data_IF_807295341501
#
_entry.id   IF_807295341501
#
_cell.length_a   1.000
_cell.length_b   1.000
_cell.length_c   1.000
_cell.angle_alpha   90.00
_cell.angle_beta   90.00
_cell.angle_gamma   90.00
#
_symmetry.space_group_name_H-M   'P 1'
#
loop_
_entity.id
_entity.type
_entity.pdbx_description
1 polymer ?
#
# COMPACT_ATOMS: atom_id res chain seq x y z
N UNK A 1 -20.19 -17.63 3.29
CA UNK A 1 -18.91 -17.47 3.66
C UNK A 1 -19.18 -15.95 3.21
N UNK A 2 -18.27 -14.91 4.29
CA UNK A 2 -18.38 -13.51 4.15
C UNK A 2 -17.31 -13.61 4.09
N UNK A 3 -16.45 -12.68 2.94
CA UNK A 3 -14.92 -12.26 2.77
C UNK A 3 -14.82 -10.72 2.88
N UNK A 4 -13.77 -10.32 3.51
CA UNK A 4 -13.77 -9.40 3.45
C UNK A 4 -12.32 -8.74 3.09
N UNK A 5 -12.10 -7.84 2.43
CA UNK A 5 -10.75 -7.37 1.61
C UNK A 5 -10.39 -5.76 2.37
N UNK A 6 -9.13 -6.17 2.47
CA UNK A 6 -8.38 -4.88 3.57
C UNK A 6 -6.98 -4.34 2.57
N UNK A 7 -7.48 -3.22 2.31
CA UNK A 7 -6.13 -2.58 2.05
C UNK A 7 -5.64 -1.20 2.44
N UNK A 8 -4.54 -1.43 2.49
CA UNK A 8 -3.40 -0.10 3.75
C UNK A 8 -2.52 -0.26 3.19
N UNK A 9 -1.62 0.35 4.36
CA UNK A 9 0.08 0.61 3.61
C UNK A 9 0.62 0.04 4.99
N UNK A 10 1.82 -0.36 4.84
CA UNK A 10 2.71 -0.98 5.89
C UNK A 10 2.35 -0.21 7.02
N UNK A 11 2.42 -0.54 8.54
CA UNK A 11 2.26 0.12 9.63
C UNK A 11 1.12 0.66 10.11
N UNK A 12 -0.04 0.99 8.75
CA UNK A 12 -0.93 1.37 9.21
C UNK A 12 -2.08 -0.17 10.18
N UNK A 13 -1.91 -1.08 9.68
CA UNK A 13 -2.32 -2.17 10.67
C UNK A 13 -3.68 -3.02 10.18
N UNK A 14 -3.72 -2.82 8.79
CA UNK A 14 -4.75 -3.54 8.01
C UNK A 14 -4.81 -5.04 8.65
N UNK A 15 -3.46 -5.81 8.43
CA UNK A 15 -4.07 -7.05 9.44
C UNK A 15 -3.50 -7.39 10.39
N UNK A 16 -3.29 -6.27 11.32
CA UNK A 16 -3.96 -6.15 12.77
C UNK A 16 -5.81 -6.30 13.11
N UNK A 17 -6.81 -5.06 11.97
CA UNK A 17 -8.02 -5.29 11.53
C UNK A 17 -8.52 -6.73 11.22
N UNK A 18 -7.82 -7.13 10.00
CA UNK A 18 -8.37 -8.57 9.54
C UNK A 18 -8.25 -9.58 10.75
N UNK A 19 -7.01 -9.78 11.54
CA UNK A 19 -7.35 -10.58 12.52
C UNK A 19 -8.19 -10.04 13.75
N UNK A 20 -8.54 -9.05 14.07
CA UNK A 20 -9.55 -8.43 15.36
C UNK A 20 -10.79 -8.92 14.60
N UNK A 21 -11.17 -8.58 13.49
CA UNK A 21 -12.40 -9.58 12.89
C UNK A 21 -12.62 -10.76 12.83
N UNK A 22 -11.79 -11.55 12.17
CA UNK A 22 -11.45 -12.77 12.91
C UNK A 22 -11.89 -13.82 13.90
N UNK A 23 -11.24 -13.08 15.19
CA UNK A 23 -11.74 -13.40 16.01
C UNK A 23 -12.31 -12.93 16.64
N UNK A 24 -13.48 -11.93 16.85
CA UNK A 24 -14.33 -10.96 16.88
C UNK A 24 -15.99 -11.81 16.45
N UNK A 25 -15.37 -12.72 14.61
CA UNK A 25 -16.85 -13.76 14.20
C UNK A 25 -16.36 -14.72 14.54
N UNK A 26 -14.72 -15.26 15.99
CA UNK A 26 -15.03 -16.73 15.84
C UNK A 26 -15.75 -16.69 17.64
N UNK A 27 -16.42 -15.81 18.31
CA UNK A 27 -16.52 -16.09 19.26
C UNK A 27 -18.63 -16.44 19.57
N UNK A 28 -19.02 -16.12 18.35
CA UNK A 28 -20.38 -16.94 18.00
C UNK A 28 -19.77 -18.84 17.85
N UNK A 29 -21.12 -19.74 18.52
CA UNK A 29 -21.15 -20.94 18.38
C UNK A 29 -21.18 -21.39 17.03
N UNK A 30 -20.43 -22.53 16.72
CA UNK A 30 -20.23 -22.67 14.90
C UNK A 30 -19.61 -21.55 14.10
N UNK A 31 -19.11 -20.74 14.43
CA UNK A 31 -18.45 -20.13 13.50
C UNK A 31 -17.28 -20.08 13.21
N UNK A 32 -16.97 -20.14 11.71
CA UNK A 32 -15.55 -20.17 11.57
C UNK A 32 -14.81 -18.81 11.09
N UNK A 33 -13.53 -18.64 11.20
CA UNK A 33 -12.82 -17.25 11.17
C UNK A 33 -11.26 -17.71 10.12
N UNK A 34 -11.26 -17.43 9.05
CA UNK A 34 -9.40 -17.06 8.81
C UNK A 34 -9.29 -15.73 8.16
N UNK A 35 -8.00 -15.16 8.72
CA UNK A 35 -7.33 -14.19 8.54
C UNK A 35 -5.70 -14.14 8.40
N UNK A 36 -5.64 -13.26 7.33
CA UNK A 36 -4.13 -13.71 6.65
C UNK A 36 -3.68 -12.51 5.94
N UNK A 37 -2.35 -11.99 5.83
CA UNK A 37 -2.20 -11.12 4.74
C UNK A 37 -1.64 -11.25 3.68
N UNK A 38 -1.63 -10.56 2.22
CA UNK A 38 -1.26 -11.34 1.93
C UNK A 38 0.28 -11.14 1.49
N UNK A 39 0.75 -12.02 1.45
CA UNK A 39 2.24 -12.37 1.30
C UNK A 39 3.49 -11.81 0.38
N UNK A 40 4.21 -11.24 1.08
CA UNK A 40 5.08 -10.07 0.32
C UNK A 40 6.52 -9.73 0.84
N UNK A 41 7.08 -9.28 0.39
CA UNK A 41 8.07 -8.51 1.82
C UNK A 41 6.98 -7.31 2.18
N UNK A 42 6.92 -7.51 3.74
CA UNK A 42 6.06 -5.91 4.40
C UNK A 42 7.01 -4.90 4.38
N UNK A 43 6.79 -3.75 4.07
CA UNK A 43 8.15 -2.57 4.04
C UNK A 43 7.07 -1.59 4.67
N UNK A 44 7.39 -0.67 5.22
CA UNK A 44 6.90 -0.15 5.88
C UNK A 44 6.35 0.95 4.86
N UNK A 45 5.30 1.86 4.87
CA UNK A 45 4.26 2.74 3.49
C UNK A 45 3.72 1.99 2.41
N UNK A 46 4.30 1.04 2.22
CA UNK A 46 4.28 0.11 0.78
C UNK A 46 2.82 -0.11 0.91
N UNK A 47 1.79 -0.51 -0.02
CA UNK A 47 0.40 -0.71 0.11
C UNK A 47 0.39 -2.56 -0.27
N UNK A 48 0.10 -2.99 0.86
CA UNK A 48 -0.60 -4.27 1.25
C UNK A 48 -2.04 -4.33 1.38
N UNK A 49 -2.56 -5.66 1.47
CA UNK A 49 -3.57 -6.57 1.50
C UNK A 49 -3.65 -7.10 2.86
N UNK A 50 -4.61 -7.38 3.10
CA UNK A 50 -4.55 -8.55 3.85
C UNK A 50 -6.70 -9.11 3.96
N UNK A 51 -6.91 -9.97 4.40
CA UNK A 51 -8.00 -10.93 3.63
C UNK A 51 -8.61 -11.20 5.26
N UNK A 52 -10.17 -11.18 5.90
CA UNK A 52 -10.73 -11.65 6.42
C UNK A 52 -11.55 -12.92 6.16
N UNK A 53 -11.88 -14.22 6.24
CA UNK A 53 -13.20 -14.98 5.50
C UNK A 53 -13.96 -15.39 6.92
N UNK A 54 -15.29 -15.31 7.17
CA UNK A 54 -16.21 -15.72 8.02
C UNK A 54 -17.00 -16.65 7.26
N UNK A 55 -17.59 -17.50 8.48
CA UNK A 55 -18.37 -18.43 7.90
C UNK A 55 -19.23 -19.24 9.09
N UNK A 56 -20.65 -19.61 9.04
CA UNK A 56 -21.40 -20.91 9.40
C UNK A 56 -20.35 -22.29 9.58
N UNK A 57 -19.93 -22.52 8.56
CA UNK A 57 -19.58 -24.01 7.88
C UNK A 57 -18.20 -23.78 7.97
N UNK A 58 -16.72 -24.75 8.01
CA UNK A 58 -15.75 -24.90 7.98
C UNK A 58 -15.52 -24.56 6.53
N UNK A 59 -13.87 -23.56 6.77
CA UNK A 59 -13.20 -22.79 5.81
C UNK A 59 -12.46 -23.69 5.01
N UNK A 60 -12.73 -24.13 3.79
CA UNK A 60 -11.39 -24.83 3.25
C UNK A 60 -10.71 -24.11 2.10
N UNK A 61 -11.34 -22.88 1.69
CA UNK A 61 -10.88 -22.55 0.90
C UNK A 61 -9.60 -20.99 1.49
N UNK A 62 -8.43 -21.48 1.11
CA UNK A 62 -7.47 -20.43 1.83
C UNK A 62 -6.96 -19.22 0.66
N UNK A 63 -7.53 -19.46 -0.38
CA UNK A 63 -6.59 -18.62 -1.74
C UNK A 63 -7.56 -17.36 -1.06
N UNK A 64 -6.50 -16.08 -1.53
CA UNK A 64 -6.78 -14.75 -1.89
C UNK A 64 -7.91 -14.08 -2.45
N UNK A 65 -9.43 -14.22 -2.05
CA UNK A 65 -10.28 -13.91 -3.13
C UNK A 65 -10.12 -12.05 -3.89
N UNK A 66 -10.59 -11.88 -5.28
CA UNK A 66 -9.79 -10.95 -5.66
C UNK A 66 -11.85 -10.16 -5.51
N UNK A 67 -12.28 -10.61 -5.08
CA UNK A 67 -14.16 -10.13 -4.79
C UNK A 67 -14.15 -10.26 -2.75
N UNK A 68 -14.84 -9.01 -2.76
CA UNK A 68 -15.55 -9.01 -1.38
C UNK A 68 -16.38 -8.93 -1.04
N UNK A 69 -17.43 -9.17 -0.04
CA UNK A 69 -18.63 -8.79 0.22
C UNK A 69 -18.21 -7.28 1.28
N UNK A 70 -17.25 -7.16 1.52
CA UNK A 70 -16.53 -5.68 2.26
C UNK A 70 -15.28 -5.41 1.61
N UNK A 71 -14.79 -4.43 1.08
CA UNK A 71 -13.63 -3.45 1.33
C UNK A 71 -13.47 -3.05 1.83
N UNK A 72 -12.56 -2.74 2.58
CA UNK A 72 -12.04 -1.92 3.25
C UNK A 72 -10.57 -0.38 2.84
N UNK A 73 -10.92 0.28 2.80
CA UNK A 73 -9.35 1.18 2.72
C UNK A 73 -9.29 1.60 4.00
N UNK A 74 -8.30 1.51 4.39
CA UNK A 74 -7.27 2.29 5.53
C UNK A 74 -6.27 3.59 4.89
N UNK A 75 -6.88 3.56 3.77
CA UNK A 75 -5.41 5.07 3.09
C UNK A 75 -6.80 5.27 2.11
N UNK A 76 -7.20 6.42 1.80
CA UNK A 76 -8.31 6.70 0.58
C UNK A 76 -7.57 7.03 -0.77
N UNK A 77 -6.12 7.06 -1.03
CA UNK A 77 -5.15 7.32 -1.77
C UNK A 77 -5.25 5.47 -2.74
N UNK A 78 -5.72 4.18 -1.87
CA UNK A 78 -5.56 3.12 -1.98
C UNK A 78 -6.77 2.94 -2.86
N UNK A 79 -7.97 3.63 -3.02
CA UNK A 79 -8.99 3.72 -3.83
C UNK A 79 -8.80 4.42 -5.12
N UNK A 80 -8.61 3.52 -6.05
CA UNK A 80 -8.14 3.79 -7.30
C UNK A 80 -9.64 3.90 -8.07
N UNK A 81 -9.36 4.13 -9.44
CA UNK A 81 -10.21 3.45 -10.94
C UNK A 81 -10.50 1.90 -10.32
N UNK A 82 -11.56 1.09 -10.84
CA UNK A 82 -11.74 -0.35 -10.93
C UNK A 82 -12.27 -1.00 -9.31
N UNK A 83 -12.46 -0.27 -8.70
CA UNK A 83 -12.62 -0.66 -6.81
C UNK A 83 -14.04 -1.64 -7.03
N UNK A 84 -15.02 -0.89 -7.93
CA UNK A 84 -15.99 -1.77 -8.12
C UNK A 84 -15.60 -3.37 -8.43
N UNK A 85 -14.42 -3.65 -8.97
CA UNK A 85 -14.49 -5.53 -9.65
C UNK A 85 -13.74 -5.97 -8.43
N UNK A 86 -13.51 -5.43 -7.33
CA UNK A 86 -13.25 -6.48 -6.03
C UNK A 86 -14.44 -6.41 -5.00
N UNK A 87 -15.54 -5.84 -5.82
CA UNK A 87 -17.23 -6.10 -4.68
C UNK A 87 -17.44 -7.25 -5.31
N UNK A 88 -18.15 -8.21 -4.19
CA UNK A 88 -19.39 -8.89 -4.82
C UNK A 88 -20.72 -8.19 -4.74
N UNK A 89 -21.33 -8.81 -5.59
CA UNK A 89 -23.37 -8.15 -5.50
C UNK A 89 -23.44 -7.75 -4.25
N UNK A 90 -23.99 -6.42 -4.40
CA UNK A 90 -24.70 -6.18 -2.68
C UNK A 90 -23.53 -5.87 -1.51
N UNK A 91 -22.27 -5.76 -2.13
CA UNK A 91 -21.02 -5.19 -1.44
C UNK A 91 -20.89 -4.01 -1.36
N UNK A 92 -19.95 -3.85 -0.11
CA UNK A 92 -19.71 -2.20 0.26
C UNK A 92 -18.43 -1.86 0.63
N UNK A 93 -17.86 -0.74 0.37
CA UNK A 93 -16.87 -0.24 0.51
C UNK A 93 -16.57 0.74 1.61
N UNK A 94 -15.88 0.69 3.03
CA UNK A 94 -15.40 1.13 3.52
C UNK A 94 -14.16 2.04 3.79
N UNK A 95 -14.02 3.46 3.83
CA UNK A 95 -12.74 4.22 3.24
C UNK A 95 -12.68 5.68 4.81
N UNK A 96 -11.37 5.68 4.58
CA UNK A 96 -10.74 6.25 5.69
C UNK A 96 -10.76 7.48 4.89
N UNK A 97 -11.68 8.49 4.96
CA UNK A 97 -11.58 9.81 4.14
C UNK A 97 -12.34 10.67 4.89
N UNK A 98 -11.77 12.14 4.68
CA UNK A 98 -13.24 12.94 5.03
C UNK A 98 -13.62 13.48 3.86
N UNK A 99 -13.67 13.19 2.52
CA UNK A 99 -14.15 13.24 1.53
C UNK A 99 -15.51 12.69 1.39
N UNK A 100 -16.52 13.15 0.83
CA UNK A 100 -18.14 12.54 0.48
C UNK A 100 -17.75 12.03 -0.96
N UNK A 101 -18.43 10.53 -0.85
CA UNK A 101 -18.25 10.17 -2.10
C UNK A 101 -19.85 9.78 -2.82
N UNK A 102 -19.78 10.16 -4.26
CA UNK A 102 -21.46 10.07 -5.03
C UNK A 102 -21.76 8.69 -4.88
N UNK A 103 -21.65 7.97 -4.90
CA UNK A 103 -21.92 5.86 -5.12
C UNK A 103 -21.89 5.71 -3.30
N UNK A 104 -23.52 5.22 -3.42
CA UNK A 104 -23.73 5.14 -1.91
C UNK A 104 -23.53 3.68 -1.69
N UNK A 105 -22.56 3.04 -2.23
CA UNK A 105 -22.03 1.60 -1.68
C UNK A 105 -20.86 2.12 -1.13
N UNK A 106 -20.22 3.23 -0.67
CA UNK A 106 -19.09 3.87 -0.52
C UNK A 106 -19.26 4.48 1.02
N UNK A 107 -19.06 3.84 1.99
CA UNK A 107 -19.00 4.51 3.36
C UNK A 107 -17.85 5.22 4.00
N UNK A 108 -17.60 6.56 3.61
CA UNK A 108 -16.55 7.04 3.94
C UNK A 108 -16.87 7.54 5.58
N UNK A 109 -15.79 7.81 6.56
CA UNK A 109 -14.96 7.79 7.69
C UNK A 109 -14.25 8.66 7.76
N UNK A 110 -13.93 9.58 8.38
CA UNK A 110 -12.18 10.00 9.44
C UNK A 110 -12.12 9.16 10.18
N UNK A 111 -11.80 7.97 10.14
CA UNK A 111 -11.01 7.09 10.98
C UNK A 111 -10.02 7.42 11.60
N UNK A 112 -8.93 8.38 10.77
CA UNK A 112 -7.75 9.03 11.33
C UNK A 112 -7.72 10.53 12.53
N UNK A 113 -8.96 10.68 12.12
CA UNK A 113 -9.44 11.68 13.28
C UNK A 113 -9.76 11.36 14.66
N UNK A 114 -10.82 10.13 14.21
CA UNK A 114 -11.25 9.56 15.66
C UNK A 114 -10.52 8.91 15.69
N UNK A 115 -9.24 8.15 15.41
CA UNK A 115 -8.33 7.70 16.28
C UNK A 115 -7.08 8.61 17.26
N UNK A 116 -7.06 9.89 16.16
CA UNK A 116 -6.26 10.75 16.62
C UNK A 116 -6.83 11.76 18.00
N UNK A 117 -8.11 11.85 18.04
CA UNK A 117 -8.26 12.24 19.27
C UNK A 117 -8.55 11.12 20.54
N UNK A 118 -8.54 10.44 20.58
CA UNK A 118 -8.77 9.51 21.35
C UNK A 118 -7.42 8.20 21.85
N UNK A 119 -6.76 7.97 20.79
CA UNK A 119 -5.52 7.28 21.23
C UNK A 119 -4.27 7.95 21.13
N UNK A 120 -4.16 9.52 20.40
CA UNK A 120 -3.35 10.59 20.34
C UNK A 120 -2.73 10.30 19.08
N UNK A 121 -2.99 9.41 18.04
CA UNK A 121 -2.37 9.02 16.91
C UNK A 121 -3.20 9.01 15.85
N UNK A 122 -3.15 8.86 14.50
CA UNK A 122 -3.94 8.87 13.58
C UNK A 122 -3.73 7.04 12.97
N UNK A 123 -4.29 6.19 13.72
CA UNK A 123 -4.13 4.97 13.53
C UNK A 123 -6.06 4.07 13.32
N UNK A 124 -6.19 4.23 11.73
CA UNK A 124 -7.70 4.08 11.51
C UNK A 124 -7.97 2.63 11.21
N UNK A 125 -7.21 1.38 12.03
CA UNK A 125 -8.26 -0.35 12.00
C UNK A 125 -8.80 0.02 12.84
N UNK A 126 -8.62 0.26 14.08
CA UNK A 126 -9.91 -0.01 15.01
C UNK A 126 -11.18 0.99 14.64
N UNK A 127 -11.12 2.35 14.18
CA UNK A 127 -12.08 2.79 14.05
C UNK A 127 -13.01 1.88 12.76
N UNK A 128 -12.16 1.58 11.74
CA UNK A 128 -12.64 0.76 10.32
C UNK A 128 -13.13 -0.47 10.81
N UNK A 129 -12.99 -1.00 11.84
CA UNK A 129 -13.75 -2.34 12.30
C UNK A 129 -14.94 -2.07 12.87
N UNK A 130 -15.18 -0.59 13.75
CA UNK A 130 -16.24 0.08 14.10
C UNK A 130 -17.39 0.20 13.17
N UNK A 131 -16.91 0.91 11.77
CA UNK A 131 -17.82 1.63 10.98
C UNK A 131 -17.99 -0.28 9.85
N UNK A 132 -17.24 -0.99 9.78
CA UNK A 132 -17.92 -2.47 9.40
C UNK A 132 -18.64 -3.34 10.19
N UNK A 133 -19.06 -3.03 11.52
CA UNK A 133 -19.93 -3.07 12.21
C UNK A 133 -21.82 -2.71 12.01
N UNK A 134 -21.46 -1.66 11.58
CA UNK A 134 -22.85 -0.45 11.49
C UNK A 134 -23.09 -1.45 9.88
N UNK A 135 -22.50 -1.69 9.23
CA UNK A 135 -22.99 -2.26 8.34
C UNK A 135 -22.98 -3.63 7.43
N UNK A 136 -22.13 -4.74 8.39
CA UNK A 136 -22.04 -6.05 8.73
C UNK A 136 -22.59 -7.12 10.01
N UNK A 137 -23.62 -7.58 9.45
CA UNK A 137 -24.69 -8.04 10.89
C UNK A 137 -24.05 -9.31 11.27
N UNK A 138 -22.83 -10.11 10.54
CA UNK A 138 -22.14 -11.03 10.53
C UNK A 138 -21.42 -10.69 12.27
N UNK A 139 -20.92 -9.83 12.86
CA UNK A 139 -20.05 -9.62 13.71
C UNK A 139 -20.67 -8.32 14.67
N UNK A 140 -20.54 -8.24 15.38
CA UNK A 140 -21.16 -7.47 16.49
C UNK A 140 -20.35 -6.02 17.11
N UNK A 141 -20.60 -5.29 17.91
CA UNK A 141 -18.70 -4.06 17.95
C UNK A 141 -19.00 -5.08 19.45
N UNK A 142 -19.74 -5.64 19.80
CA UNK A 142 -19.62 -5.81 21.42
C UNK A 142 -17.95 -7.52 21.27
N UNK A 143 -18.59 -7.92 20.29
CA UNK A 143 -17.53 -9.04 20.03
C UNK A 143 -16.42 -8.26 19.59
N UNK A 144 -15.90 -7.07 18.43
CA UNK A 144 -15.13 -6.76 18.15
C UNK A 144 -14.44 -5.93 19.79
N UNK A 145 -14.92 -5.96 20.70
CA UNK A 145 -14.68 -5.17 21.89
C UNK A 145 -13.65 -6.33 22.58
N UNK A 146 -14.45 -7.52 22.69
CA UNK A 146 -13.66 -8.80 23.22
C UNK A 146 -12.51 -9.02 22.82
N UNK A 147 -12.99 -8.96 21.06
CA UNK A 147 -11.30 -9.39 20.63
C UNK A 147 -10.28 -8.46 20.73
N UNK A 148 -10.23 -7.25 21.07
CA UNK A 148 -9.58 -6.12 21.69
C UNK A 148 -8.99 -6.65 22.61
N UNK A 149 -9.79 -7.06 23.65
CA UNK A 149 -9.03 -7.73 25.03
C UNK A 149 -8.02 -9.08 24.85
N UNK A 150 -8.95 -9.66 24.00
CA UNK A 150 -7.78 -10.80 23.77
C UNK A 150 -6.37 -10.85 23.03
N UNK A 151 -6.61 -9.92 22.24
CA UNK A 151 -5.27 -9.55 20.73
C UNK A 151 -4.48 -8.44 21.12
N UNK A 152 -5.07 -7.35 22.23
CA UNK A 152 -4.20 -5.98 22.40
C UNK A 152 -3.56 -6.04 24.25
N UNK A 153 -2.62 -5.77 24.23
CA UNK A 153 -1.89 -5.48 25.09
C UNK A 153 -3.18 -4.44 26.75
N UNK A 154 -3.10 -4.77 27.17
CA UNK A 154 -3.94 -4.44 28.08
C UNK A 154 -4.42 -2.61 28.49
N UNK A 155 -3.20 -1.80 28.42
CA UNK A 155 -3.16 -0.42 28.47
C UNK A 155 -3.94 0.15 26.99
N UNK A 156 -4.03 -0.39 25.90
CA UNK A 156 -4.77 -0.29 25.04
C UNK A 156 -6.82 -0.33 24.72
N UNK A 157 -6.29 -1.73 25.72
CA UNK A 157 -8.35 -2.00 25.71
C UNK A 157 -8.92 -0.81 25.40
N UNK A 158 -9.46 -0.01 26.58
CA UNK A 158 -10.16 1.16 26.82
C UNK A 158 -10.06 1.77 25.52
N UNK A 159 -9.35 2.54 25.38
CA UNK A 159 -8.54 3.26 24.25
C UNK A 159 -9.32 2.85 22.90
N UNK A 160 -9.34 1.81 22.56
CA UNK A 160 -9.71 1.13 21.32
C UNK A 160 -11.04 0.65 21.78
N UNK A 161 -12.17 0.49 22.67
CA UNK A 161 -13.06 0.16 22.32
C UNK A 161 -14.16 1.41 22.67
N UNK A 162 -13.60 2.61 22.81
CA UNK A 162 -14.04 4.32 22.76
C UNK A 162 -13.95 4.19 21.48
N UNK A 163 -13.04 3.69 20.56
CA UNK A 163 -12.63 4.20 19.27
C UNK A 163 -13.40 3.72 18.26
N UNK A 164 -13.78 2.18 18.53
CA UNK A 164 -15.22 1.28 17.81
C UNK A 164 -16.45 2.34 17.92
N UNK A 165 -16.83 2.72 19.22
CA UNK A 165 -17.45 3.17 19.57
C UNK A 165 -18.41 4.50 18.72
N UNK A 166 -17.35 5.38 18.61
CA UNK A 166 -16.95 6.64 17.84
C UNK A 166 -17.45 6.45 16.51
N UNK A 167 -16.40 5.49 16.13
CA UNK A 167 -16.81 4.91 14.92
C UNK A 167 -18.37 4.21 14.44
N UNK A 168 -18.81 3.92 15.04
CA UNK A 168 -20.16 3.29 15.09
C UNK A 168 -21.34 4.52 15.22
N UNK A 169 -20.98 5.33 15.85
CA UNK A 169 -22.29 6.66 16.22
C UNK A 169 -21.54 7.49 15.05
N UNK A 170 -20.46 7.61 14.37
CA UNK A 170 -20.09 8.67 13.48
C UNK A 170 -20.75 8.12 11.84
N UNK A 171 -20.60 6.59 11.58
CA UNK A 171 -21.95 5.95 10.21
C UNK A 171 -23.18 6.27 10.36
N UNK A 172 -23.77 5.98 11.81
CA UNK A 172 -24.61 6.25 12.31
C UNK A 172 -25.09 7.41 12.00
N UNK A 173 -24.68 8.37 12.17
CA UNK A 173 -24.72 9.70 11.78
C UNK A 173 -25.15 10.17 10.05
N UNK A 174 -23.63 9.29 9.98
CA UNK A 174 -23.79 10.16 8.25
C UNK A 174 -25.05 9.10 7.33
N UNK A 175 -25.45 8.12 7.94
CA UNK A 175 -26.38 7.55 7.41
C UNK A 175 -28.09 7.85 7.75
N UNK A 176 -27.88 9.20 8.59
CA UNK A 176 -29.49 9.54 8.84
C UNK A 176 -29.34 11.22 8.18
N UNK A 177 -28.26 11.59 8.28
CA UNK A 177 -27.99 12.87 7.13
C UNK A 177 -28.51 12.93 6.43
N UNK A 178 -28.47 11.81 5.50
CA UNK A 178 -28.69 11.38 3.63
C UNK A 178 -30.23 11.44 3.51
N UNK A 179 -30.85 11.09 4.52
CA UNK A 179 -32.39 11.46 4.41
C UNK A 179 -33.47 12.16 5.11
N UNK A 180 -32.19 13.44 5.36
CA UNK A 180 -32.86 15.04 5.38
C UNK A 180 -32.30 16.02 4.57
N UNK A 181 -31.55 16.03 3.68
CA UNK A 181 -31.25 17.02 2.50
C UNK A 181 -30.72 16.83 1.25
N UNK A 182 -31.96 17.05 0.15
CA UNK A 182 -32.02 17.06 -0.90
C UNK A 182 -32.58 17.94 -1.45
N UNK A 183 -32.64 19.87 -0.98
CA UNK A 183 -32.81 20.74 -2.28
C UNK A 183 -32.13 21.52 -2.16
N UNK A 184 -31.47 21.66 -3.85
CA UNK A 184 -31.14 23.01 -3.79
C UNK A 184 -29.66 23.68 -3.72
N UNK A 185 -28.57 23.38 -4.30
CA UNK A 185 -27.79 24.04 -5.01
C UNK A 185 -26.14 23.78 -5.74
N UNK A 186 -26.10 24.08 -6.93
CA UNK A 186 -25.32 23.70 -7.94
C UNK A 186 -24.30 24.75 -7.95
N UNK A 187 -23.01 24.47 -7.78
CA UNK A 187 -22.36 25.81 -8.64
C UNK A 187 -21.61 25.05 -9.48
N UNK A 188 -21.46 25.43 -10.70
CA UNK A 188 -21.16 25.38 -12.51
C UNK A 188 -19.89 25.79 -11.64
N UNK A 189 -19.06 24.94 -11.91
CA UNK A 189 -17.25 25.61 -12.17
C UNK A 189 -16.50 24.36 -13.26
N UNK A 190 -16.44 24.69 -14.39
CA UNK A 190 -15.92 23.95 -15.11
C UNK A 190 -14.16 24.38 -14.81
N UNK A 191 -13.70 23.09 -14.89
CA UNK A 191 -12.45 22.85 -15.36
C UNK A 191 -12.42 21.67 -16.24
N UNK A 192 -12.23 21.92 -17.54
CA UNK A 192 -12.02 21.17 -18.68
C UNK A 192 -10.41 20.64 -18.75
N UNK A 193 -9.93 19.59 -18.24
CA UNK A 193 -9.00 18.86 -19.26
C UNK A 193 -9.42 17.84 -19.33
N UNK A 194 -9.84 18.09 -21.23
CA UNK A 194 -9.70 16.70 -22.05
C UNK A 194 -8.07 16.55 -22.55
N UNK A 195 -8.18 15.22 -21.57
CA UNK A 195 -6.64 14.58 -21.96
C UNK A 195 -7.22 13.74 -23.33
N UNK A 196 -7.26 13.97 -24.53
CA UNK A 196 -7.21 13.19 -25.48
C UNK A 196 -6.28 12.12 -25.07
N UNK A 197 -6.66 10.85 -25.80
CA UNK A 197 -6.14 9.59 -25.99
C UNK A 197 -6.04 9.51 -26.69
N UNK A 198 -4.33 10.21 -27.23
CA UNK A 198 -3.76 9.64 -28.23
C UNK A 198 -2.79 8.78 -28.36
N UNK A 199 -3.21 7.82 -28.85
CA UNK A 199 -2.65 6.62 -29.33
C UNK A 199 -1.71 6.59 -29.66
N UNK A 200 -0.24 6.58 -29.50
CA UNK A 200 1.29 6.75 -29.66
C UNK A 200 1.10 5.74 -30.08
N UNK A 201 1.33 4.98 -31.33
CA UNK A 201 1.76 3.42 -32.13
C UNK A 201 3.32 4.70 -32.20
N UNK A 202 4.19 4.73 -31.22
CA UNK A 202 5.46 5.61 -31.46
C UNK A 202 6.49 4.74 -31.09
N UNK A 203 7.46 3.79 -31.96
CA UNK A 203 8.81 3.47 -31.51
C UNK A 203 9.21 4.66 -30.61
N UNK A 204 8.77 4.48 -28.28
CA UNK A 204 9.90 5.16 -28.08
C UNK A 204 11.36 4.60 -27.88
N UNK A 205 11.84 5.69 -28.93
CA UNK A 205 13.43 6.13 -29.10
C UNK A 205 13.38 6.06 -27.69
N UNK A 206 14.40 5.72 -27.02
CA UNK A 206 15.42 6.33 -25.65
C UNK A 206 15.81 7.37 -26.31
N UNK A 207 15.60 8.41 -26.04
CA UNK A 207 16.63 9.49 -26.06
C UNK A 207 17.68 8.99 -25.63
N UNK A 208 19.16 9.58 -26.36
CA UNK A 208 20.21 8.98 -25.39
C UNK A 208 20.31 9.76 -24.35
N UNK A 209 20.60 8.90 -23.47
CA UNK A 209 20.88 9.65 -21.95
C UNK A 209 22.58 10.09 -21.96
N UNK A 210 22.43 10.95 -21.72
CA UNK A 210 24.26 11.99 -21.95
C UNK A 210 24.85 11.48 -20.86
N UNK A 211 24.81 10.59 -20.22
CA UNK A 211 25.53 10.26 -18.98
C UNK A 211 25.51 8.49 -18.96
N UNK A 212 26.83 8.41 -19.71
CA UNK A 212 27.20 6.38 -19.81
C UNK A 212 26.17 5.73 -19.31
N UNK A 213 24.98 4.90 -19.94
CA UNK A 213 24.64 3.99 -20.28
C UNK A 213 25.42 2.68 -19.37
N UNK A 214 24.96 3.05 -17.62
CA UNK A 214 25.32 1.94 -16.71
C UNK A 214 24.25 0.72 -17.01
N UNK A 215 23.76 0.50 -17.86
CA UNK A 215 22.78 -1.01 -18.14
C UNK A 215 23.16 -2.26 -16.87
N UNK A 216 22.35 -2.34 -16.30
CA UNK A 216 22.07 -3.81 -16.03
C UNK A 216 22.13 -4.96 -17.19
N UNK A 217 23.05 -5.84 -17.16
CA UNK A 217 23.10 -6.68 -18.66
C UNK A 217 22.04 -7.89 -18.69
N UNK A 218 21.60 -7.64 -17.48
CA UNK A 218 19.82 -8.50 -17.33
C UNK A 218 19.11 -7.89 -17.53
N UNK A 219 19.26 -6.91 -17.65
CA UNK A 219 17.01 -5.78 -17.62
C UNK A 219 17.23 -5.69 -19.20
N UNK A 220 16.36 -6.85 -19.93
CA UNK A 220 15.83 -6.58 -21.03
C UNK A 220 14.59 -5.41 -20.68
N UNK A 221 14.14 -5.02 -21.58
CA UNK A 221 13.21 -3.74 -22.11
C UNK A 221 12.17 -4.42 -23.11
N UNK A 222 12.68 -5.71 -23.61
CA UNK A 222 11.04 -6.31 -24.00
C UNK A 222 9.95 -7.17 -23.10
N UNK A 223 9.17 -6.90 -23.47
CA UNK A 223 8.00 -7.65 -22.77
C UNK A 223 8.27 -9.79 -22.83
N UNK A 224 8.17 -10.13 -22.23
CA UNK A 224 8.35 -11.34 -22.06
C UNK A 224 6.82 -12.34 -22.30
N UNK A 225 7.27 -13.49 -23.29
CA UNK A 225 5.78 -14.35 -23.40
C UNK A 225 5.91 -14.87 -22.18
N UNK A 226 5.15 -15.16 -21.25
CA UNK A 226 4.45 -15.87 -20.26
C UNK A 226 4.61 -17.61 -20.42
N UNK A 227 4.12 -17.78 -21.77
CA UNK A 227 4.41 -19.23 -22.42
C UNK A 227 6.15 -19.48 -22.17
N UNK A 228 6.96 -18.93 -22.76
CA UNK A 228 8.34 -18.98 -22.53
C UNK A 228 9.16 -19.83 -21.37
N UNK A 229 8.27 -19.38 -20.44
CA UNK A 229 8.61 -19.61 -19.02
C UNK A 229 7.96 -20.50 -18.18
N UNK A 230 6.53 -21.27 -18.75
CA UNK A 230 5.96 -22.13 -18.26
C UNK A 230 6.40 -22.91 -17.48
N UNK A 231 7.68 -23.70 -18.45
CA UNK A 231 8.43 -24.79 -17.96
C UNK A 231 9.47 -24.73 -16.72
N UNK A 232 9.87 -23.43 -16.63
CA UNK A 232 10.73 -23.38 -15.61
C UNK A 232 10.56 -22.50 -14.28
N UNK A 233 10.92 -23.31 -12.91
CA UNK A 233 11.32 -22.05 -11.96
C UNK A 233 12.13 -21.17 -11.64
N UNK A 234 12.87 -21.02 -12.57
CA UNK A 234 14.17 -20.07 -12.60
C UNK A 234 14.10 -18.76 -13.37
N UNK A 235 13.69 -17.94 -13.10
CA UNK A 235 14.07 -16.67 -13.37
C UNK A 235 15.58 -15.77 -13.78
N UNK A 236 15.48 -15.41 -14.47
CA UNK A 236 17.31 -14.02 -14.71
C UNK A 236 16.50 -13.04 -13.85
N UNK A 237 17.09 -12.39 -12.98
CA UNK A 237 17.48 -11.65 -11.86
C UNK A 237 17.04 -10.25 -12.37
N UNK A 238 15.78 -9.82 -11.92
CA UNK A 238 14.96 -8.82 -12.75
C UNK A 238 14.56 -8.67 -13.83
N UNK A 239 14.13 -9.42 -14.67
CA UNK A 239 13.98 -9.51 -16.32
C UNK A 239 12.03 -9.24 -15.59
N UNK A 240 11.30 -9.99 -14.70
CA UNK A 240 10.31 -9.63 -14.92
C UNK A 240 9.42 -8.78 -13.66
N UNK A 241 10.26 -8.18 -13.07
CA UNK A 241 10.08 -7.13 -12.65
C UNK A 241 9.79 -5.57 -12.90
N UNK A 242 8.81 -4.99 -12.49
CA UNK A 242 8.22 -3.87 -12.75
C UNK A 242 9.17 -2.64 -11.79
N UNK A 243 9.39 -1.79 -12.63
CA UNK A 243 10.13 -0.67 -11.98
C UNK A 243 9.19 -0.35 -10.86
N UNK A 244 10.16 -0.22 -9.25
CA UNK A 244 9.38 0.07 -8.39
C UNK A 244 9.51 0.91 -7.68
N UNK A 245 10.18 2.38 -7.91
CA UNK A 245 10.75 3.27 -6.97
C UNK A 245 9.68 4.28 -6.92
N UNK A 246 8.49 4.15 -7.39
CA UNK A 246 7.51 5.39 -7.29
C UNK A 246 7.03 5.68 -6.39
N UNK A 247 7.54 5.01 -5.18
CA UNK A 247 7.41 5.48 -3.69
C UNK A 247 8.58 5.92 -2.79
N UNK A 248 9.31 5.90 -3.44
CA UNK A 248 10.63 6.51 -2.75
C UNK A 248 10.52 8.07 -2.47
N UNK A 249 11.31 8.74 -0.86
CA UNK A 249 10.41 10.14 -0.58
C UNK A 249 11.87 9.83 -0.40
N UNK A 250 13.37 9.13 -0.37
CA UNK A 250 14.81 9.96 -0.04
C UNK A 250 15.55 8.67 -0.87
N UNK A 251 16.46 9.27 -1.92
CA UNK A 251 17.70 8.67 -2.36
C UNK A 251 18.76 8.97 -2.03
N UNK A 252 19.74 7.84 -2.51
CA UNK A 252 20.73 7.76 -2.19
C UNK A 252 21.95 8.99 -2.99
N UNK A 253 22.71 9.86 -3.00
CA UNK A 253 23.26 10.77 -3.94
C UNK A 253 24.95 10.20 -3.52
N UNK A 254 25.63 9.84 -4.45
CA UNK A 254 26.95 9.49 -5.06
C UNK A 254 27.94 10.45 -5.22
N UNK A 255 28.74 10.77 -4.17
CA UNK A 255 30.14 11.65 -4.31
C UNK A 255 30.88 10.87 -4.79
N UNK A 256 31.35 11.36 -6.11
CA UNK A 256 31.80 10.22 -7.03
C UNK A 256 34.02 10.48 -5.80
N UNK A 257 34.28 11.90 -6.01
CA UNK A 257 35.20 12.22 -4.82
C UNK A 257 35.49 11.58 -3.58
N UNK A 258 34.42 11.30 -2.91
CA UNK A 258 34.51 10.39 -1.67
C UNK A 258 34.81 9.08 -1.71
N UNK A 259 34.40 8.12 -2.82
CA UNK A 259 34.15 6.70 -3.29
C UNK A 259 35.35 6.11 -3.33
N UNK A 260 35.90 5.38 -2.65
CA UNK A 260 36.92 4.80 -2.65
C UNK A 260 37.25 2.93 -3.17
N UNK A 261 35.31 3.19 -4.09
CA UNK A 261 35.58 1.21 -4.69
C UNK A 261 35.42 0.41 -3.80
N UNK A 262 35.05 0.61 -2.03
CA UNK A 262 35.15 -0.17 -1.85
C UNK A 262 33.87 -1.70 -1.59
N UNK A 263 33.19 -1.39 -2.70
CA UNK A 263 31.72 -2.21 -3.38
C UNK A 263 31.09 -2.95 -1.79
N UNK A 264 30.98 -1.96 -0.44
CA UNK A 264 30.39 -1.98 0.26
C UNK A 264 28.92 -2.01 -0.27
N UNK A 265 28.76 -0.93 -0.75
CA UNK A 265 27.16 -0.54 -0.80
C UNK A 265 26.53 -1.09 -2.06
N UNK A 266 27.38 -1.63 -2.60
CA UNK A 266 27.45 -2.85 -3.70
C UNK A 266 26.62 -4.49 -2.92
N UNK A 267 27.19 -4.86 -2.00
CA UNK A 267 26.93 -6.10 -1.07
C UNK A 267 26.13 -6.02 -0.52
N UNK A 268 25.74 -4.57 0.55
CA UNK A 268 24.72 -4.52 1.54
C UNK A 268 23.39 -4.10 0.78
N UNK A 269 23.26 -3.76 -0.52
CA UNK A 269 21.89 -2.97 -1.24
C UNK A 269 21.07 -4.47 -1.39
N UNK A 270 19.85 -4.63 -0.36
CA UNK A 270 19.37 -5.72 -0.49
C UNK A 270 18.06 -5.52 -1.80
N UNK A 271 17.98 -4.61 -2.74
CA UNK A 271 17.37 -4.73 -3.80
C UNK A 271 18.18 -4.62 -5.11
N UNK A 272 19.54 -5.09 -4.74
CA UNK A 272 21.02 -5.12 -5.81
C UNK A 272 20.96 -3.52 -6.64
N UNK A 273 19.77 -3.00 -6.21
CA UNK A 273 20.17 -1.49 -7.50
C UNK A 273 21.64 -0.85 -7.69
N UNK A 274 22.62 -1.60 -6.57
CA UNK A 274 23.48 -0.58 -6.80
C UNK A 274 24.83 -1.35 -7.23
N UNK A 275 25.71 -1.15 -8.53
CA UNK A 275 25.96 -2.20 -9.90
C UNK A 275 27.86 -1.26 -10.14
N UNK A 276 28.25 -2.09 -9.98
CA UNK A 276 29.62 -1.82 -10.77
C UNK A 276 29.29 -1.15 -12.36
N UNK A 277 29.37 0.10 -12.68
CA UNK A 277 29.30 -0.01 -14.52
C UNK A 277 31.01 -0.33 -15.13
N UNK A 278 29.89 -1.17 -16.64
CA UNK A 278 30.86 -1.88 -17.06
C UNK A 278 31.76 -1.11 -17.94
N UNK A 279 31.88 0.17 -18.14
CA UNK A 279 32.46 1.27 -18.73
C UNK A 279 32.90 2.27 -17.31
N UNK A 280 34.01 2.48 -17.08
CA UNK A 280 33.78 4.16 -16.12
C UNK A 280 33.50 5.30 -17.21
N UNK A 281 31.98 5.60 -16.22
CA UNK A 281 31.65 6.96 -16.19
C UNK A 281 32.39 7.81 -15.50
N UNK A 282 33.41 8.34 -16.48
CA UNK A 282 34.10 9.62 -16.20
C UNK A 282 32.95 10.85 -16.51
N UNK A 283 32.81 10.89 -15.32
CA UNK A 283 32.21 12.73 -15.08
C UNK A 283 33.11 13.73 -14.33
N UNK A 284 32.94 14.91 -14.32
CA UNK A 284 33.82 15.98 -14.13
C UNK A 284 34.46 15.66 -12.53
N UNK A 285 34.08 15.00 -11.48
CA UNK A 285 34.48 14.82 -11.23
C UNK A 285 35.10 13.40 -10.37
N UNK A 286 35.62 12.88 -11.51
CA UNK A 286 36.38 11.77 -11.82
C UNK A 286 35.01 10.19 -11.99
N UNK A 287 36.25 9.09 -11.99
CA UNK A 287 35.50 7.43 -12.42
C UNK A 287 34.52 7.15 -11.27
N UNK A 288 33.18 7.29 -10.87
CA UNK A 288 32.86 6.47 -9.99
C UNK A 288 33.15 5.11 -10.17
N UNK A 289 33.02 4.28 -8.77
CA UNK A 289 33.14 2.92 -8.95
C UNK A 289 32.39 1.67 -8.95
N UNK A 290 31.00 2.56 -8.57
CA UNK A 290 29.78 2.08 -7.98
C UNK A 290 28.51 3.16 -9.05
N UNK A 291 27.75 2.50 -9.75
CA UNK A 291 26.36 3.25 -10.18
C UNK A 291 24.95 2.95 -9.20
N UNK A 292 24.07 4.14 -9.03
CA UNK A 292 23.15 3.49 -8.67
C UNK A 292 21.68 3.26 -9.67
N UNK A 293 20.67 2.21 -9.81
CA UNK A 293 20.10 2.38 -10.52
C UNK A 293 18.68 2.90 -9.84
N UNK A 294 18.13 4.16 -10.18
CA UNK A 294 16.96 4.34 -9.51
C UNK A 294 15.73 4.08 -9.86
N UNK A 295 15.48 3.24 -10.66
CA UNK A 295 14.29 2.94 -11.07
C UNK A 295 13.75 1.73 -10.29
N UNK A 296 14.92 0.68 -9.46
CA UNK A 296 15.01 -0.23 -8.65
C UNK A 296 15.04 0.21 -6.94
N UNK A 297 15.62 1.24 -6.77
CA UNK A 297 16.34 1.85 -5.73
C UNK A 297 15.13 2.32 -4.66
N UNK A 298 14.93 1.49 -4.08
CA UNK A 298 13.38 2.40 -2.79
C UNK A 298 13.80 2.94 -1.41
N UNK A 299 14.91 3.71 -1.86
CA UNK A 299 15.41 5.06 -0.99
C UNK A 299 15.85 4.02 0.76
N UNK A 300 16.40 3.02 0.97
CA UNK A 300 16.40 2.19 2.12
C UNK A 300 17.42 3.11 3.11
N UNK A 301 18.51 3.56 2.35
CA UNK A 301 19.41 4.27 3.24
C UNK A 301 20.15 3.43 3.75
N UNK A 302 20.18 1.69 3.43
CA UNK A 302 21.42 0.89 4.08
C UNK A 302 22.90 1.35 3.64
N UNK A 303 23.00 1.58 2.10
CA UNK A 303 24.09 2.14 1.61
C UNK A 303 24.51 3.16 2.16
N UNK A 304 24.05 4.40 2.31
CA UNK A 304 24.90 5.24 3.46
C UNK A 304 24.86 4.88 4.71
N UNK A 305 24.30 4.27 5.46
CA UNK A 305 24.87 3.45 6.60
C UNK A 305 26.26 2.53 6.34
N UNK A 306 26.28 2.06 5.45
CA UNK A 306 27.18 1.23 5.44
C UNK A 306 28.26 1.64 4.88
N UNK A 307 28.64 3.17 4.42
CA UNK A 307 29.97 3.72 4.16
C UNK A 307 30.58 4.42 4.74
N UNK A 308 31.61 4.28 4.96
CA UNK A 308 32.68 4.20 6.07
C UNK A 308 33.19 5.94 5.79
N UNK A 309 33.20 6.49 4.17
CA UNK A 309 34.06 7.08 3.87
C UNK A 309 33.13 8.11 3.31
N UNK A 310 31.68 8.28 3.80
CA UNK A 310 30.42 9.43 4.06
C UNK A 310 30.42 9.86 2.14
N UNK A 311 31.08 8.70 1.38
CA UNK A 311 30.64 9.04 -0.32
C UNK A 311 29.24 9.09 -0.57
N UNK A 312 27.94 8.68 0.17
CA UNK A 312 26.78 8.22 -0.17
C UNK A 312 26.01 9.59 1.01
N UNK A 313 25.31 9.92 0.41
CA UNK A 313 24.43 11.01 1.91
C UNK A 313 22.45 10.18 0.76
N UNK A 314 21.44 10.56 1.93
CA UNK A 314 20.22 10.64 1.62
C UNK A 314 19.54 11.89 1.19
N UNK A 315 18.83 12.01 0.03
CA UNK A 315 18.45 13.53 -0.25
C UNK A 315 16.50 13.03 -0.74
N UNK A 316 16.10 14.59 -0.25
CA UNK A 316 14.35 14.50 -0.87
C UNK A 316 14.52 13.94 -2.47
N UNK A 317 13.52 12.86 -2.65
CA UNK A 317 13.48 12.88 -4.24
C UNK A 317 13.21 13.97 -4.82
N UNK A 318 12.92 15.08 -4.33
CA UNK A 318 12.15 16.26 -5.04
C UNK A 318 14.04 16.88 -5.78
N UNK A 319 15.17 16.98 -4.64
CA UNK A 319 15.87 18.19 -4.94
C UNK A 319 16.90 16.85 -5.93
N UNK A 320 16.28 15.49 -6.33
CA UNK A 320 18.12 15.01 -6.57
C UNK A 320 17.83 15.06 -8.29
N UNK A 321 17.04 15.76 -8.95
CA UNK A 321 17.01 16.15 -10.37
C UNK A 321 17.51 17.03 -10.46
N UNK A 322 17.93 18.20 -9.78
CA UNK A 322 18.85 19.63 -10.41
C UNK A 322 20.48 19.40 -9.81
N UNK A 323 21.23 17.81 -10.21
CA UNK A 323 22.26 18.08 -10.35
C UNK A 323 23.18 17.25 -10.95
#
# INVERSE_FOLDING_TARGET
>A
MIEVLWHGRGGQGAFTAARLLGAASSFADGSYALAFPSFGPERRGAPMRAFTKMSREPIGDRSAGSRANYVIYLDDTLLGEGWEDELLPDGKVIVNSVRSFGDPRIVAIDANGISQEILGRPIPNTALLGALCSVCDYVSADDVKRAIEGYMPAKLHEKNKRVVDAALEAVGKTCAGEVAGNADKSPESRVSNSVSRETAEGESALAPASRGEALIPTLQTAALDPADFAHTTCYDGGYLVAKNAGWRNMRPVLDAGKCTGCLRCYLYCPDGCIFRPVRQVTDAAGAAAVAIDYDFCKGCGVCVEVCRFGALAMVPESEGDER
#
